data_IF_361035447839
#
_entry.id   IF_361035447839
#
_cell.length_a   1.000
_cell.length_b   1.000
_cell.length_c   1.000
_cell.angle_alpha   90.00
_cell.angle_beta   90.00
_cell.angle_gamma   90.00
#
_symmetry.space_group_name_H-M   'P 1'
#
loop_
_entity.id
_entity.type
_entity.pdbx_description
1 polymer ?
#
# COMPACT_ATOMS: atom_id res chain seq x y z
N UNK A 1 -8.37 -12.83 -7.75
CA UNK A 1 -7.84 -11.51 -7.47
C UNK A 1 -6.76 -11.54 -6.66
N UNK A 2 -5.43 -11.48 -6.65
CA UNK A 2 -4.70 -12.12 -5.46
C UNK A 2 -3.95 -10.80 -4.46
N UNK A 3 -3.31 -10.79 -3.98
CA UNK A 3 -2.47 -10.30 -3.15
C UNK A 3 -1.67 -9.13 -3.83
N UNK A 4 -1.69 -8.86 -5.02
CA UNK A 4 -1.35 -7.80 -6.15
C UNK A 4 -1.90 -6.45 -6.07
N UNK A 5 -3.38 -7.36 -6.24
CA UNK A 5 -4.48 -5.94 -6.27
C UNK A 5 -4.97 -5.18 -5.05
N UNK A 6 -4.84 -5.62 -4.42
CA UNK A 6 -5.03 -6.00 -2.74
C UNK A 6 -3.78 -4.41 -1.98
N UNK A 7 -2.23 -4.94 -2.72
CA UNK A 7 -1.22 -4.43 -2.00
C UNK A 7 -1.27 -3.11 -2.79
N UNK A 8 -1.55 -3.37 -4.16
CA UNK A 8 -2.05 -1.94 -5.39
C UNK A 8 -3.14 -0.82 -4.28
N UNK A 9 -4.00 -1.33 -4.27
CA UNK A 9 -5.04 -0.70 -3.59
C UNK A 9 -4.61 0.38 -2.29
N UNK A 10 -3.67 -0.45 -2.06
CA UNK A 10 -3.30 -0.10 -0.60
C UNK A 10 -2.26 0.93 -0.49
N UNK A 11 -1.49 1.44 -1.78
CA UNK A 11 -0.88 2.47 -2.01
C UNK A 11 -1.23 3.51 -2.04
N UNK A 12 -2.47 3.56 -2.23
CA UNK A 12 -3.90 4.61 -2.66
C UNK A 12 -4.03 5.32 -1.27
N UNK A 13 -3.29 5.18 0.23
CA UNK A 13 -4.12 5.83 1.15
C UNK A 13 -4.19 7.27 1.31
N UNK A 14 -4.52 7.67 2.44
CA UNK A 14 -5.01 9.53 1.85
C UNK A 14 -3.53 10.30 2.44
N UNK A 15 -1.91 9.45 2.97
CA UNK A 15 -0.75 10.44 2.23
C UNK A 15 -0.77 10.37 1.49
N UNK A 16 -1.19 9.52 0.34
CA UNK A 16 -0.76 9.18 -1.17
C UNK A 16 -1.78 10.29 -2.03
N UNK A 17 -2.99 10.28 -1.36
CA UNK A 17 -3.93 11.06 -2.12
C UNK A 17 -3.43 12.39 -1.81
N UNK A 18 -2.93 12.99 -0.46
CA UNK A 18 -2.88 14.30 -0.11
C UNK A 18 -1.91 14.70 -1.03
N UNK A 19 -0.69 13.77 -0.80
CA UNK A 19 1.00 14.20 -2.02
C UNK A 19 0.51 14.53 -3.20
N UNK A 20 -0.26 13.44 -4.27
CA UNK A 20 -0.69 13.63 -5.53
C UNK A 20 -1.47 14.40 -5.69
N UNK A 21 -2.49 14.98 -4.92
CA UNK A 21 -3.23 16.39 -4.63
C UNK A 21 -2.33 17.63 -4.79
N UNK A 22 -1.19 17.37 -3.67
CA UNK A 22 -0.58 18.79 -3.66
C UNK A 22 0.45 18.83 -5.01
N UNK A 23 0.79 18.09 -5.30
CA UNK A 23 1.05 17.89 -6.89
C UNK A 23 0.57 18.51 -8.08
N UNK A 24 -0.26 18.10 -8.06
CA UNK A 24 -1.52 18.08 -9.13
C UNK A 24 -1.06 19.89 -8.87
N UNK A 25 -2.05 20.19 -7.27
CA UNK A 25 -2.53 21.58 -7.13
C UNK A 25 -1.25 22.36 -7.38
N UNK A 26 0.11 22.44 -6.77
CA UNK A 26 1.14 23.45 -6.42
C UNK A 26 2.14 23.53 -8.36
N UNK A 27 2.01 22.09 -8.93
CA UNK A 27 2.92 22.39 -10.25
C UNK A 27 2.24 21.87 -11.21
N UNK A 28 1.00 21.75 -11.48
CA UNK A 28 0.17 21.28 -12.52
C UNK A 28 0.35 20.20 -12.92
N UNK A 29 0.76 19.90 -14.15
CA UNK A 29 1.01 18.79 -14.85
C UNK A 29 2.65 18.12 -14.68
N UNK A 30 3.51 19.45 -14.33
CA UNK A 30 4.81 18.75 -14.18
C UNK A 30 5.45 17.67 -13.64
N UNK A 31 4.55 17.07 -12.62
CA UNK A 31 4.98 15.91 -12.06
C UNK A 31 4.26 14.91 -12.35
N UNK A 32 3.17 14.92 -13.51
CA UNK A 32 2.64 13.78 -14.16
C UNK A 32 3.79 12.92 -14.88
N UNK A 33 4.65 13.47 -14.92
CA UNK A 33 5.42 11.97 -15.62
C UNK A 33 6.29 10.89 -14.93
N UNK A 34 6.17 11.44 -13.34
CA UNK A 34 6.41 10.37 -12.02
C UNK A 34 5.49 9.40 -12.41
N UNK A 35 4.39 9.26 -12.94
CA UNK A 35 3.69 8.17 -12.60
C UNK A 35 4.07 7.27 -14.30
N UNK A 36 4.33 7.74 -15.01
CA UNK A 36 5.49 6.75 -15.70
C UNK A 36 6.69 5.85 -15.38
N UNK A 37 7.34 6.87 -14.67
CA UNK A 37 8.36 6.53 -13.75
C UNK A 37 8.70 5.34 -13.33
N UNK A 38 7.56 5.73 -12.20
CA UNK A 38 7.22 4.96 -11.19
C UNK A 38 6.70 3.29 -11.11
N UNK A 39 5.80 3.61 -12.67
CA UNK A 39 5.20 2.00 -12.81
C UNK A 39 6.02 0.92 -12.98
N UNK A 40 7.11 0.95 -13.66
CA UNK A 40 7.64 -0.40 -13.94
C UNK A 40 8.87 -0.54 -13.04
N UNK A 41 8.88 0.33 -12.25
CA UNK A 41 9.47 0.04 -11.03
C UNK A 41 8.82 -0.33 -9.60
N UNK A 42 7.36 0.00 -9.21
CA UNK A 42 6.73 -0.70 -8.63
C UNK A 42 6.27 -2.02 -9.05
N UNK A 43 5.89 -1.76 -10.12
CA UNK A 43 5.55 -3.28 -11.04
C UNK A 43 7.69 -4.66 -10.26
N UNK A 44 8.03 -3.66 -10.74
CA UNK A 44 9.34 -4.54 -10.98
C UNK A 44 10.05 -4.95 -9.29
N UNK A 45 10.08 -4.32 -8.50
CA UNK A 45 10.18 -4.45 -6.69
C UNK A 45 8.78 -5.09 -6.43
N UNK A 46 7.75 -4.82 -6.73
CA UNK A 46 6.80 -5.89 -6.03
C UNK A 46 6.80 -7.59 -6.45
N UNK A 47 7.20 -7.53 -7.98
CA UNK A 47 7.01 -8.93 -8.91
C UNK A 47 8.38 -9.82 -8.16
N UNK A 48 9.44 -9.56 -7.61
CA UNK A 48 10.79 -9.43 -6.77
C UNK A 48 10.22 -10.24 -5.87
N UNK A 49 9.43 -8.94 -4.63
CA UNK A 49 9.16 -9.55 -3.43
C UNK A 49 8.38 -10.71 -2.85
N UNK A 50 6.96 -10.32 -4.06
CA UNK A 50 6.37 -11.44 -4.68
C UNK A 50 6.84 -13.51 -5.04
N UNK A 51 7.65 -13.11 -5.59
CA UNK A 51 8.11 -14.20 -6.37
C UNK A 51 9.19 -14.63 -4.92
N UNK A 52 9.99 -13.95 -4.23
CA UNK A 52 10.77 -14.82 -3.49
C UNK A 52 9.80 -15.11 -2.35
N UNK A 53 8.76 -14.74 -1.83
CA UNK A 53 7.89 -15.70 -0.96
C UNK A 53 7.31 -16.86 -1.87
N UNK A 54 7.33 -16.70 -2.97
CA UNK A 54 6.48 -18.23 -3.79
C UNK A 54 7.65 -19.18 -3.54
N UNK A 55 9.30 -18.50 -4.30
CA UNK A 55 10.21 -19.44 -4.57
C UNK A 55 10.75 -19.77 -2.96
N UNK A 56 10.93 -19.07 -1.65
CA UNK A 56 11.07 -19.45 -0.39
C UNK A 56 10.01 -20.09 0.61
N UNK A 57 9.04 -20.14 -0.09
CA UNK A 57 8.11 -19.90 1.03
C UNK A 57 8.51 -19.25 2.96
N UNK A 58 9.04 -18.38 2.83
CA UNK A 58 9.35 -17.73 4.07
C UNK A 58 9.09 -16.09 3.44
N UNK A 59 9.53 -15.20 4.25
CA UNK A 59 8.94 -13.86 4.50
C UNK A 59 10.30 -12.78 4.18
N UNK A 60 9.79 -11.91 3.18
CA UNK A 60 11.73 -11.20 3.68
C UNK A 60 11.88 -10.82 4.33
N UNK A 61 11.34 -10.06 5.77
CA UNK A 61 12.02 -10.21 7.29
C UNK A 61 12.99 -11.43 7.22
N UNK A 62 12.28 -12.43 7.40
CA UNK A 62 13.07 -13.95 7.78
C UNK A 62 14.37 -14.01 6.79
N UNK A 63 14.27 -14.00 5.57
CA UNK A 63 15.26 -14.31 4.78
C UNK A 63 16.48 -12.89 4.90
N UNK A 64 16.08 -11.73 5.43
CA UNK A 64 16.95 -10.61 5.41
C UNK A 64 17.66 -10.80 6.77
N UNK A 65 17.04 -11.25 7.75
CA UNK A 65 17.71 -11.74 9.02
C UNK A 65 18.92 -13.08 9.01
N UNK A 66 18.53 -13.89 8.12
CA UNK A 66 19.42 -15.34 7.43
C UNK A 66 20.42 -14.89 7.06
N UNK A 67 20.59 -14.23 5.94
CA UNK A 67 21.18 -13.19 5.05
C UNK A 67 22.41 -12.64 5.47
N UNK A 68 22.16 -11.86 6.65
CA UNK A 68 22.96 -10.47 6.77
C UNK A 68 23.80 -11.16 8.46
N UNK A 69 24.99 -10.86 8.27
CA UNK A 69 25.86 -10.78 9.47
C UNK A 69 25.89 -9.65 10.22
N UNK A 70 26.28 -9.55 11.26
CA UNK A 70 25.98 -8.96 12.78
C UNK A 70 25.67 -7.54 12.46
N UNK A 71 26.54 -7.43 11.81
CA UNK A 71 26.63 -5.69 11.31
C UNK A 71 25.49 -5.37 9.98
N UNK A 72 25.26 -6.14 9.62
CA UNK A 72 24.09 -5.96 8.71
C UNK A 72 22.91 -6.38 9.31
N UNK A 73 22.61 -7.37 10.49
CA UNK A 73 21.58 -6.95 11.21
C UNK A 73 21.18 -5.73 12.13
N UNK A 74 21.94 -5.34 12.58
CA UNK A 74 22.25 -3.80 12.98
C UNK A 74 21.24 -2.72 12.34
N UNK A 75 21.95 -2.66 10.99
CA UNK A 75 21.32 -1.71 9.55
C UNK A 75 20.01 -2.25 9.45
N UNK A 76 20.09 -3.09 9.31
CA UNK A 76 18.41 -3.49 9.15
C UNK A 76 17.79 -3.50 10.36
N UNK A 77 17.84 -3.60 11.55
CA UNK A 77 17.40 -3.35 12.50
C UNK A 77 16.79 -2.13 12.69
N UNK A 78 17.79 -1.19 12.51
CA UNK A 78 17.61 0.88 12.64
C UNK A 78 16.51 1.08 11.29
N UNK A 79 16.98 -0.07 10.11
CA UNK A 79 15.48 0.31 9.26
C UNK A 79 14.51 -0.19 9.55
N UNK A 80 14.31 -1.67 10.17
CA UNK A 80 12.83 -1.89 10.68
C UNK A 80 12.25 -0.77 11.60
N UNK A 81 13.09 0.09 12.51
CA UNK A 81 12.69 0.66 13.29
C UNK A 81 12.31 1.84 12.67
N UNK A 82 12.55 2.77 12.02
CA UNK A 82 12.59 3.21 11.26
C UNK A 82 11.20 3.20 10.38
N UNK A 83 10.75 2.09 9.65
CA UNK A 83 9.85 1.85 8.70
C UNK A 83 8.37 1.46 10.09
N UNK A 84 8.79 0.72 11.27
CA UNK A 84 7.74 1.00 12.15
C UNK A 84 6.98 2.48 12.53
N UNK A 85 7.95 3.34 12.62
CA UNK A 85 7.86 4.82 13.19
C UNK A 85 7.08 5.40 12.11
N UNK A 86 7.87 5.10 10.60
CA UNK A 86 6.83 5.72 9.62
C UNK A 86 5.84 5.12 9.09
N UNK A 87 5.32 4.01 9.20
CA UNK A 87 3.38 3.47 9.20
C UNK A 87 3.24 3.53 10.36
N UNK A 88 3.61 4.18 11.66
CA UNK A 88 2.83 4.92 12.98
C UNK A 88 2.14 6.20 12.63
N UNK A 89 3.37 6.75 11.86
CA UNK A 89 3.06 8.06 11.27
C UNK A 89 1.86 7.97 10.26
N UNK A 90 2.01 7.27 9.46
CA UNK A 90 1.09 7.18 8.13
C UNK A 90 -0.48 6.71 8.69
N UNK A 91 -0.51 5.73 9.68
CA UNK A 91 -1.30 5.31 10.30
C UNK A 91 -2.84 6.25 10.86
N UNK A 92 -1.61 7.18 11.61
CA UNK A 92 -2.21 8.25 12.31
C UNK A 92 -2.74 9.25 11.46
N UNK A 93 -2.38 10.06 9.68
CA UNK A 93 -2.57 10.69 9.40
C UNK A 93 -3.92 10.12 8.64
N UNK A 94 -3.94 8.25 8.58
CA UNK A 94 -5.29 8.15 8.17
C UNK A 94 -6.26 8.02 8.95
N UNK A 95 -6.24 7.83 10.04
CA UNK A 95 -7.14 7.93 11.31
C UNK A 95 -7.96 9.64 11.27
N UNK A 96 -6.48 10.88 11.28
CA UNK A 96 -6.97 11.77 11.02
C UNK A 96 -7.69 12.53 9.67
N UNK A 97 -7.67 11.83 8.92
CA UNK A 97 -8.00 11.76 7.33
C UNK A 97 -9.83 11.15 7.70
N UNK A 98 -9.67 10.07 8.06
CA UNK A 98 -10.96 9.85 8.45
C UNK A 98 -11.71 11.01 9.27
N UNK A 99 -11.62 11.28 10.62
CA UNK A 99 -11.73 12.23 11.10
C UNK A 99 -12.21 13.93 10.33
N UNK A 100 -11.54 14.11 9.15
CA UNK A 100 -11.74 15.17 8.54
C UNK A 100 -12.79 14.82 7.43
N UNK A 101 -12.62 14.06 7.13
CA UNK A 101 -14.02 13.17 6.11
C UNK A 101 -14.76 13.40 6.10
N UNK A 102 -15.22 12.74 7.89
CA UNK A 102 -16.31 13.13 8.46
C UNK A 102 -17.18 14.37 8.81
N UNK A 103 -16.37 15.00 9.03
CA UNK A 103 -16.61 16.86 9.39
C UNK A 103 -16.67 17.50 8.42
N UNK A 104 -16.27 17.40 6.86
CA UNK A 104 -16.60 17.46 5.96
C UNK A 104 -18.25 17.53 5.47
N UNK A 105 -18.89 16.09 5.92
CA UNK A 105 -20.31 15.56 6.08
C UNK A 105 -20.53 16.12 7.23
N UNK A 106 -20.77 17.33 8.06
CA UNK A 106 -20.94 18.13 9.11
C UNK A 106 -21.67 16.36 9.83
N UNK A 107 -20.60 15.58 10.37
CA UNK A 107 -21.19 14.54 11.22
C UNK A 107 -20.65 14.69 12.32
N UNK A 108 -20.05 16.16 12.74
CA UNK A 108 -19.47 15.82 14.48
C UNK A 108 -17.99 16.19 14.15
N UNK A 109 -17.59 15.99 15.63
CA UNK A 109 -16.15 16.32 15.78
C UNK A 109 -15.34 14.97 15.25
N UNK A 110 -14.45 15.57 14.57
CA UNK A 110 -13.28 14.76 13.34
C UNK A 110 -12.49 13.69 14.83
N UNK A 111 -12.08 13.97 15.99
CA UNK A 111 -11.21 13.16 16.62
C UNK A 111 -12.10 11.87 17.30
N UNK A 112 -13.88 11.58 17.51
CA UNK A 112 -14.31 10.95 17.52
C UNK A 112 -14.03 10.48 16.61
N UNK A 113 -14.83 10.65 15.15
CA UNK A 113 -14.34 10.07 14.29
C UNK A 113 -13.35 8.97 13.80
N UNK A 114 -12.16 9.39 13.82
CA UNK A 114 -10.91 9.16 14.32
C UNK A 114 -10.55 7.41 15.17
N UNK A 115 -10.86 7.63 16.41
CA UNK A 115 -11.20 6.64 17.33
C UNK A 115 -12.12 5.49 16.87
N UNK A 116 -13.45 6.07 16.60
CA UNK A 116 -14.20 5.10 15.85
C UNK A 116 -13.50 4.38 15.06
N UNK A 117 -12.63 4.39 13.65
CA UNK A 117 -12.38 4.15 12.74
C UNK A 117 -11.23 3.38 13.25
N UNK A 118 -10.86 4.00 14.21
CA UNK A 118 -8.93 3.17 15.03
C UNK A 118 -9.89 2.14 15.78
N UNK A 119 -10.62 1.87 16.67
CA UNK A 119 -11.28 0.63 17.36
C UNK A 119 -11.87 -0.14 15.93
N UNK A 120 -12.94 0.23 14.95
CA UNK A 120 -13.51 -0.58 13.76
C UNK A 120 -12.60 -1.29 13.09
N UNK A 121 -11.19 -0.57 12.73
CA UNK A 121 -9.58 -1.64 11.93
C UNK A 121 -9.28 -2.24 12.78
N UNK A 122 -9.18 -2.23 14.12
CA UNK A 122 -8.47 -3.12 15.27
C UNK A 122 -9.21 -4.36 15.30
N UNK A 123 -10.67 -3.95 15.69
CA UNK A 123 -11.30 -4.95 15.42
C UNK A 123 -11.81 -5.72 14.62
N UNK A 124 -11.95 -5.51 13.21
CA UNK A 124 -11.72 -6.06 12.15
C UNK A 124 -10.66 -6.76 12.06
N UNK A 125 -9.06 -6.11 12.07
CA UNK A 125 -7.82 -7.31 12.41
C UNK A 125 -7.64 -8.25 13.34
N UNK A 126 -8.65 -8.18 14.13
CA UNK A 126 -8.28 -9.01 15.61
C UNK A 126 -9.50 -10.72 15.22
N UNK A 127 -10.82 -9.79 14.71
CA UNK A 127 -11.95 -10.96 14.69
C UNK A 127 -12.13 -11.53 12.96
N UNK A 128 -11.66 -10.75 12.52
CA UNK A 128 -11.87 -10.37 10.76
C UNK A 128 -11.48 -11.81 10.46
N UNK A 129 -11.67 -12.75 9.27
CA UNK A 129 -11.09 -13.47 8.27
C UNK A 129 -10.44 -12.81 7.24
N UNK A 130 -9.27 -13.56 6.67
CA UNK A 130 -8.73 -12.88 5.74
C UNK A 130 -10.17 -13.11 4.45
N UNK A 131 -10.40 -14.08 4.08
CA UNK A 131 -11.77 -13.37 3.23
C UNK A 131 -12.56 -12.63 3.09
N UNK A 132 -12.99 -12.25 4.40
CA UNK A 132 -13.64 -11.01 5.11
C UNK A 132 -13.20 -9.48 5.04
N UNK A 133 -11.89 -9.80 4.81
CA UNK A 133 -10.76 -8.29 5.04
C UNK A 133 -10.48 -8.62 3.37
N UNK A 134 -10.25 -9.36 2.83
CA UNK A 134 -9.94 -9.41 0.78
C UNK A 134 -11.29 -8.88 0.23
N UNK A 135 -12.26 -9.23 0.85
CA UNK A 135 -13.64 -8.08 -0.17
C UNK A 135 -14.35 -7.36 0.58
N UNK A 136 -13.78 -6.85 1.71
CA UNK A 136 -13.88 -5.27 2.05
C UNK A 136 -13.19 -4.77 1.34
N UNK A 137 -11.67 -5.06 0.85
CA UNK A 137 -10.35 -4.24 -0.08
C UNK A 137 -10.91 -4.37 -1.84
N UNK A 138 -11.42 -5.43 -1.85
CA UNK A 138 -12.17 -5.54 -3.22
C UNK A 138 -12.94 -4.51 -3.46
N UNK A 139 -14.27 -4.02 -2.68
CA UNK A 139 -15.26 -3.40 -2.69
C UNK A 139 -14.64 -1.39 -2.27
N UNK A 140 -13.37 -1.52 -1.72
CA UNK A 140 -13.24 -0.24 -1.60
C UNK A 140 -12.40 0.22 -2.64
N UNK A 141 -11.19 -0.66 -3.24
CA UNK A 141 -10.36 -0.68 -4.89
C UNK A 141 -11.29 0.09 -5.69
N UNK A 142 -12.89 -0.69 -5.93
CA UNK A 142 -14.03 0.18 -6.38
C UNK A 142 -14.63 1.35 -6.46
N UNK A 143 -13.94 1.75 -5.32
CA UNK A 143 -14.71 3.35 -4.85
C UNK A 143 -13.28 4.41 -5.05
N UNK A 144 -11.94 3.69 -5.33
CA UNK A 144 -10.76 4.36 -5.73
C UNK A 144 -11.12 4.86 -7.33
N UNK A 145 -12.00 3.98 -8.33
CA UNK A 145 -12.10 4.30 -9.48
C UNK A 145 -12.91 5.76 -9.65
N UNK A 146 -13.43 5.84 -8.21
CA UNK A 146 -14.33 7.60 -8.54
C UNK A 146 -13.19 8.30 -8.80
N UNK A 147 -11.62 8.47 -8.74
CA UNK A 147 -10.36 9.62 -9.25
C UNK A 147 -10.41 9.92 -10.54
N UNK A 148 -10.49 8.21 -11.39
CA UNK A 148 -10.56 8.43 -12.98
C UNK A 148 -11.69 8.96 -13.36
N UNK A 149 -12.83 8.64 -13.13
CA UNK A 149 -13.89 9.56 -13.02
C UNK A 149 -13.93 10.60 -13.65
N UNK A 150 -13.61 11.34 -11.80
CA UNK A 150 -13.16 12.95 -11.81
C UNK A 150 -12.39 13.25 -12.74
N UNK A 151 -10.99 13.11 -12.58
CA UNK A 151 -10.18 13.28 -13.43
C UNK A 151 -11.06 13.04 -15.52
N UNK A 152 -11.65 12.42 -15.89
CA UNK A 152 -12.17 12.23 -16.92
C UNK A 152 -13.26 13.45 -17.11
N UNK A 153 -13.83 13.66 -16.30
CA UNK A 153 -14.92 14.66 -15.91
C UNK A 153 -14.70 16.16 -16.25
N UNK A 154 -12.95 16.13 -15.60
CA UNK A 154 -12.63 17.61 -15.16
C UNK A 154 -11.87 18.03 -16.40
N UNK A 155 -11.06 17.17 -17.40
CA UNK A 155 -10.44 17.17 -18.03
C UNK A 155 -10.38 17.26 -19.47
N UNK A 156 -10.14 18.62 -20.36
CA UNK A 156 -10.68 19.08 -21.55
C UNK A 156 -9.28 18.68 -22.71
N UNK A 157 -8.13 19.17 -22.02
CA UNK A 157 -7.00 18.88 -23.01
C UNK A 157 -5.94 17.83 -22.96
N UNK A 158 -6.84 16.37 -23.40
CA UNK A 158 -5.94 15.80 -23.22
C UNK A 158 -4.65 15.19 -23.85
N UNK A 159 -4.56 16.01 -24.90
CA UNK A 159 -3.15 16.30 -25.75
C UNK A 159 -2.34 17.12 -24.64
N UNK A 160 -1.98 18.13 -24.24
CA UNK A 160 -1.11 18.26 -23.00
C UNK A 160 -0.78 17.48 -22.20
N UNK A 161 -2.00 16.61 -20.97
CA UNK A 161 -1.79 15.83 -20.41
C UNK A 161 -0.61 14.42 -20.68
N UNK A 162 -1.01 13.92 -21.93
CA UNK A 162 -0.10 12.81 -22.38
C UNK A 162 1.16 13.64 -22.60
N UNK A 163 1.18 14.99 -23.18
CA UNK A 163 2.54 15.61 -23.63
C UNK A 163 3.44 15.76 -22.05
N UNK A 164 2.73 15.86 -21.11
CA UNK A 164 3.73 16.11 -19.41
C UNK A 164 3.66 14.82 -19.12
N UNK A 165 2.32 13.27 -19.57
CA UNK A 165 2.88 12.23 -18.88
C UNK A 165 4.24 11.76 -19.78
N UNK A 166 4.91 11.87 -20.59
CA UNK A 166 5.89 11.35 -21.54
C UNK A 166 6.67 12.03 -21.80
N UNK A 167 7.03 13.76 -21.72
CA UNK A 167 7.80 14.63 -21.24
C UNK A 167 8.15 15.32 -19.98
N UNK A 168 9.44 14.53 -19.36
CA UNK A 168 9.76 15.15 -17.77
C UNK A 168 9.66 16.40 -18.26
N UNK A 169 8.96 17.32 -17.30
CA UNK A 169 9.17 18.75 -16.80
C UNK A 169 9.70 18.70 -15.24
N UNK A 170 11.32 19.35 -15.15
CA UNK A 170 12.17 19.40 -14.12
C UNK A 170 12.06 20.67 -13.68
N UNK A 171 11.83 21.12 -12.47
CA UNK A 171 12.29 22.27 -11.46
C UNK A 171 13.51 21.85 -11.00
N UNK A 172 14.08 22.96 -11.07
CA UNK A 172 15.35 22.59 -9.92
C UNK A 172 15.45 23.81 -8.99
N UNK A 173 14.01 23.39 -8.48
CA UNK A 173 13.86 24.31 -6.70
C UNK A 173 13.61 23.13 -5.76
N UNK A 174 14.07 24.00 -4.61
CA UNK A 174 13.79 22.96 -3.77
C UNK A 174 12.93 22.33 -3.18
N UNK A 175 11.04 23.34 -3.09
CA UNK A 175 10.15 22.91 -3.04
C UNK A 175 9.97 21.90 -3.70
N UNK A 176 10.09 21.97 -5.45
CA UNK A 176 9.48 20.95 -6.18
C UNK A 176 10.38 19.63 -6.32
N UNK A 177 11.76 19.95 -5.76
CA UNK A 177 12.89 18.71 -5.21
C UNK A 177 11.67 17.76 -3.95
N UNK A 178 11.59 18.53 -3.28
CA UNK A 178 11.22 17.97 -2.47
C UNK A 178 9.97 16.69 -2.45
N UNK A 179 8.81 18.02 -3.32
CA UNK A 179 7.47 17.32 -3.42
C UNK A 179 7.77 16.31 -4.15
N UNK A 180 8.89 16.11 -5.33
CA UNK A 180 8.80 15.16 -5.99
C UNK A 180 9.63 13.98 -5.29
N UNK A 181 10.70 13.92 -4.05
CA UNK A 181 10.97 12.92 -3.31
C UNK A 181 9.43 12.83 -2.26
N UNK A 182 8.76 13.40 -2.10
CA UNK A 182 7.58 12.70 -1.45
C UNK A 182 6.71 12.11 -2.27
N UNK A 183 6.60 12.45 -3.49
CA UNK A 183 5.57 11.49 -4.30
C UNK A 183 6.50 10.13 -4.49
N UNK A 184 7.71 10.34 -5.18
CA UNK A 184 8.08 8.83 -5.22
C UNK A 184 8.94 7.98 -3.78
N UNK A 185 8.61 8.71 -2.57
CA UNK A 185 8.13 7.85 -1.20
C UNK A 185 7.02 7.32 -0.58
N UNK A 186 5.99 7.84 -1.30
CA UNK A 186 4.49 7.59 -1.23
C UNK A 186 4.25 6.54 -2.24
N UNK A 187 4.73 6.85 -3.02
CA UNK A 187 4.53 5.41 -4.24
C UNK A 187 5.01 4.29 -4.55
N UNK A 188 6.32 4.15 -3.92
CA UNK A 188 7.31 2.95 -3.64
C UNK A 188 7.72 3.27 -2.09
N UNK A 189 6.72 2.67 -1.37
CA UNK A 189 6.27 2.57 0.18
C UNK A 189 6.95 1.51 0.24
N UNK A 190 8.00 0.82 1.16
CA UNK A 190 8.96 -0.06 1.41
C UNK A 190 8.18 -0.89 2.34
N UNK A 191 6.47 -0.75 3.33
CA UNK A 191 5.92 -1.38 3.83
C UNK A 191 5.54 -2.32 2.90
N UNK A 192 5.40 -1.96 1.77
CA UNK A 192 4.44 -2.62 0.72
C UNK A 192 5.11 -3.73 0.52
N UNK A 193 6.18 -3.62 0.25
CA UNK A 193 7.34 -4.94 0.16
C UNK A 193 7.11 -6.00 1.24
N UNK A 194 7.22 -6.14 2.13
CA UNK A 194 6.87 -6.54 3.51
C UNK A 194 5.22 -7.26 3.10
N UNK A 195 4.62 -6.32 2.90
CA UNK A 195 3.19 -6.92 3.02
C UNK A 195 2.95 -8.11 1.86
N UNK A 196 3.31 -7.65 0.76
CA UNK A 196 3.29 -8.22 -0.33
C UNK A 196 3.58 -9.71 -0.11
N UNK A 197 4.73 -9.94 0.55
CA UNK A 197 5.38 -10.77 0.78
C UNK A 197 4.63 -11.98 1.84
N UNK A 198 4.50 -10.99 2.69
CA UNK A 198 3.47 -11.40 3.84
C UNK A 198 2.17 -12.61 3.70
N UNK A 199 1.33 -11.50 2.64
CA UNK A 199 0.22 -11.64 2.12
C UNK A 199 0.39 -12.83 1.18
N UNK A 200 1.25 -13.13 0.63
CA UNK A 200 1.31 -14.25 -0.31
C UNK A 200 1.88 -15.50 0.16
N UNK A 201 2.67 -15.45 1.47
CA UNK A 201 2.71 -16.56 2.66
C UNK A 201 1.24 -17.12 3.08
N UNK A 202 0.62 -16.28 3.48
CA UNK A 202 -1.02 -16.48 4.04
C UNK A 202 -1.85 -16.98 2.62
N UNK A 203 -1.96 -16.90 1.31
CA UNK A 203 -2.57 -17.41 0.45
C UNK A 203 -1.61 -18.27 0.14
N UNK A 204 -0.60 -19.30 0.31
CA UNK A 204 -0.06 -20.02 0.34
C UNK A 204 -0.64 -20.98 1.27
N UNK A 205 -0.66 -20.40 2.53
CA UNK A 205 -1.01 -21.51 3.43
C UNK A 205 -2.72 -21.80 3.80
N UNK A 206 -3.30 -20.70 2.94
CA UNK A 206 -5.08 -21.22 2.89
C UNK A 206 -5.34 -22.54 1.36
N UNK A 207 -4.70 -22.58 0.63
CA UNK A 207 -4.49 -23.31 -0.18
C UNK A 207 -3.93 -24.72 0.58
N UNK A 208 -5.81 -25.89 -0.63
CA UNK A 208 -5.69 -27.18 0.16
C UNK A 208 -4.65 -27.86 0.88
N UNK A 209 -3.47 -27.59 -0.23
CA UNK A 209 -2.30 -28.32 0.04
C UNK A 209 -1.07 -28.14 0.47
N UNK A 210 -1.07 -26.55 1.08
CA UNK A 210 -0.17 -25.97 1.85
C UNK A 210 0.02 -26.44 3.18
N UNK A 211 -1.04 -27.05 4.49
CA UNK A 211 -1.19 -27.47 5.29
C UNK A 211 -0.59 -26.29 6.42
N UNK A 212 -0.06 -26.62 7.19
CA UNK A 212 0.46 -25.44 8.28
C UNK A 212 1.23 -24.71 7.81
N UNK A 213 2.52 -24.67 6.81
CA UNK A 213 3.38 -24.15 6.47
C UNK A 213 3.21 -23.68 5.00
N UNK A 214 3.79 -23.05 4.18
CA UNK A 214 3.46 -22.70 2.96
C UNK A 214 4.28 -23.14 2.18
N UNK A 215 4.00 -24.27 0.88
CA UNK A 215 4.95 -24.89 0.04
C UNK A 215 5.81 -23.85 -0.25
N UNK A 216 7.26 -23.95 -0.58
CA UNK A 216 7.73 -23.73 -2.07
C UNK A 216 7.82 -24.64 -3.32
N UNK A 217 8.04 -23.49 -4.66
CA UNK A 217 7.78 -23.24 -5.53
C UNK A 217 8.62 -24.65 -6.57
N UNK A 218 10.03 -24.82 -5.31
CA UNK A 218 10.72 -26.04 -5.77
C UNK A 218 10.07 -27.17 -5.35
N UNK A 219 8.93 -27.05 -4.57
CA UNK A 219 8.68 -28.38 -4.00
C UNK A 219 7.35 -28.77 -5.03
N UNK A 220 6.90 -28.09 -5.55
CA UNK A 220 5.11 -28.59 -6.46
C UNK A 220 6.04 -29.06 -8.03
N UNK A 221 4.99 -29.51 -8.72
CA UNK A 221 5.24 -30.05 -9.81
C UNK A 221 5.27 -28.66 -10.84
N UNK A 222 5.97 -28.31 -11.93
CA UNK A 222 6.52 -28.16 -13.12
C UNK A 222 5.67 -27.00 -13.55
N UNK A 223 4.53 -27.52 -14.09
CA UNK A 223 3.44 -27.24 -14.60
C UNK A 223 2.35 -26.33 -13.56
N UNK A 224 2.31 -26.44 -12.06
CA UNK A 224 1.49 -25.88 -11.26
C UNK A 224 2.80 -24.53 -11.25
N UNK A 225 4.33 -24.63 -10.68
CA UNK A 225 4.67 -23.89 -10.26
C UNK A 225 4.92 -22.81 -11.54
N UNK A 226 5.12 -23.20 -12.62
CA UNK A 226 4.48 -22.38 -13.86
C UNK A 226 3.17 -21.31 -14.02
N UNK A 227 2.37 -21.92 -13.58
CA UNK A 227 0.89 -21.46 -13.54
C UNK A 227 0.93 -20.31 -12.13
N UNK A 228 1.50 -20.98 -11.57
CA UNK A 228 1.44 -19.50 -9.78
C UNK A 228 2.27 -18.87 -10.27
N UNK A 229 3.75 -18.54 -10.60
CA UNK A 229 4.24 -17.27 -11.51
C UNK A 229 3.23 -16.80 -12.13
N UNK A 230 2.70 -17.37 -13.02
CA UNK A 230 2.11 -16.26 -14.01
C UNK A 230 0.82 -15.50 -13.43
N UNK A 231 0.39 -16.64 -12.56
CA UNK A 231 -0.80 -15.68 -11.96
C UNK A 231 -0.59 -14.38 -10.94
N UNK A 232 0.66 -15.08 -10.37
CA UNK A 232 1.18 -14.18 -9.22
C UNK A 232 2.12 -13.07 -10.15
N UNK A 233 2.90 -13.02 -11.63
CA UNK A 233 2.94 -11.69 -12.10
C UNK A 233 1.77 -10.98 -12.68
N UNK A 234 1.01 -11.44 -13.31
CA UNK A 234 -0.02 -10.84 -13.34
C UNK A 234 -0.62 -9.82 -12.85
N UNK A 235 -0.90 -10.74 -11.29
CA UNK A 235 -1.67 -9.98 -10.17
C UNK A 235 -1.14 -8.60 -9.95
N UNK A 236 -0.01 -8.71 -9.68
CA UNK A 236 1.16 -7.71 -9.27
C UNK A 236 0.85 -6.41 -10.22
N UNK A 237 1.18 -7.01 -11.66
CA UNK A 237 0.84 -6.23 -12.95
C UNK A 237 -0.57 -5.07 -12.56
N UNK A 238 -1.03 -5.97 -12.21
CA UNK A 238 -2.67 -5.39 -12.48
C UNK A 238 -2.72 -4.53 -11.47
N UNK A 239 -2.55 -5.05 -10.09
CA UNK A 239 -2.35 -4.12 -9.27
C UNK A 239 -1.88 -2.68 -9.19
N UNK A 240 -0.06 -2.96 -9.69
CA UNK A 240 0.68 -1.68 -9.25
C UNK A 240 0.11 -0.60 -10.88
N UNK A 241 -0.71 -1.47 -11.43
CA UNK A 241 -1.30 -0.43 -12.52
C UNK A 241 -2.32 0.41 -12.26
N UNK A 242 -3.57 -0.59 -11.25
CA UNK A 242 -4.34 0.48 -10.93
C UNK A 242 -3.75 1.43 -9.99
N UNK A 243 -2.75 0.84 -9.46
CA UNK A 243 -2.38 2.17 -8.15
C UNK A 243 -2.00 3.55 -8.89
N UNK A 244 -0.75 3.17 -9.97
CA UNK A 244 -0.95 4.05 -10.56
C UNK A 244 -1.55 5.31 -11.40
N UNK A 245 -2.57 4.22 -12.39
CA UNK A 245 -3.92 4.86 -12.60
C UNK A 245 -4.60 5.82 -11.95
N UNK A 246 -4.83 5.64 -10.21
CA UNK A 246 -4.94 6.49 -9.38
C UNK A 246 -4.46 7.64 -9.26
N UNK A 247 -3.23 7.32 -9.01
CA UNK A 247 -1.99 8.72 -9.04
C UNK A 247 -2.19 9.44 -9.72
N UNK A 248 -2.10 9.22 -11.44
CA UNK A 248 -2.11 9.77 -12.48
C UNK A 248 -3.73 10.61 -12.39
N UNK A 249 -4.64 10.10 -11.93
CA UNK A 249 -5.98 10.60 -12.17
C UNK A 249 -6.30 11.58 -11.02
N UNK A 250 -5.58 11.51 -9.89
CA UNK A 250 -5.67 12.76 -8.76
C UNK A 250 -4.99 13.65 -9.13
N UNK A 251 -3.73 13.39 -9.58
CA UNK A 251 -2.68 14.71 -10.00
C UNK A 251 -3.61 15.33 -11.33
N UNK A 252 -4.18 14.75 -12.29
CA UNK A 252 -4.67 15.37 -13.17
C UNK A 252 -5.57 15.69 -12.82
N UNK A 253 -6.89 15.33 -11.83
CA UNK A 253 -7.75 16.40 -11.35
C UNK A 253 -7.09 17.38 -10.57
N UNK A 254 -6.46 17.41 -9.78
CA UNK A 254 -6.31 18.56 -9.06
C UNK A 254 -5.41 19.64 -10.26
N UNK A 255 -4.62 19.23 -10.71
CA UNK A 255 -4.17 20.26 -11.73
C UNK A 255 -5.05 20.98 -12.79
N UNK A 256 -6.05 20.03 -13.11
CA UNK A 256 -7.02 20.57 -13.79
C UNK A 256 -8.11 21.83 -13.13
N UNK A 257 -8.00 21.50 -12.04
CA UNK A 257 -9.33 22.63 -11.22
C UNK A 257 -8.44 23.11 -10.31
N UNK A 258 -7.82 22.54 -9.18
CA UNK A 258 -6.86 23.95 -8.07
C UNK A 258 -5.97 24.41 -8.91
N UNK A 259 -4.48 24.00 -9.69
CA UNK A 259 -3.54 24.87 -9.95
C UNK A 259 -4.83 25.58 -10.71
N UNK A 260 -5.40 25.42 -12.15
CA UNK A 260 -5.90 26.44 -13.23
C UNK A 260 -6.37 27.30 -12.54
N UNK A 261 -6.80 27.54 -11.02
CA UNK A 261 -7.57 28.47 -10.01
C UNK A 261 -6.64 29.01 -8.49
N UNK A 262 -5.43 29.16 -9.13
CA UNK A 262 -4.39 29.39 -8.20
C UNK A 262 -4.14 28.88 -6.82
N UNK A 263 -5.27 27.63 -6.61
CA UNK A 263 -5.23 27.24 -4.99
C UNK A 263 -4.23 26.40 -5.41
N UNK A 264 -3.15 26.59 -4.67
CA UNK A 264 -1.79 25.78 -5.04
C UNK A 264 -1.19 25.06 -3.41
N UNK A 265 -1.94 25.52 -2.14
CA UNK A 265 -1.76 24.64 -0.99
C UNK A 265 -2.88 23.81 -0.60
N UNK A 266 -2.22 22.74 -0.74
CA UNK A 266 -3.29 21.24 0.20
C UNK A 266 -2.46 20.66 0.73
N UNK A 267 -2.93 20.44 1.95
CA UNK A 267 -2.39 19.68 3.10
C UNK A 267 -3.05 18.43 3.40
N UNK A 268 -4.43 18.50 3.00
CA UNK A 268 -4.87 16.90 3.16
C UNK A 268 -5.40 16.70 2.18
N UNK A 269 -6.23 15.03 2.10
CA UNK A 269 -6.87 14.93 1.10
C UNK A 269 -8.11 15.47 1.13
N UNK A 270 -8.53 16.04 2.26
CA UNK A 270 -9.91 16.30 2.68
C UNK A 270 -9.73 17.77 2.55
N UNK A 271 -8.69 18.56 2.31
CA UNK A 271 -8.85 19.96 1.90
C UNK A 271 -9.26 19.56 0.17
N UNK A 272 -8.17 18.84 -0.87
CA UNK A 272 -8.27 18.50 -1.85
C UNK A 272 -9.59 18.03 -2.44
N UNK A 273 -10.67 17.46 -1.25
CA UNK A 273 -12.21 17.13 -1.99
C UNK A 273 -12.81 18.18 -1.62
N UNK A 274 -12.70 19.25 -0.81
CA UNK A 274 -13.25 20.47 0.07
C UNK A 274 -13.10 21.77 -1.16
N UNK A 275 -11.66 21.10 -1.75
CA UNK A 275 -11.52 22.30 -3.00
C UNK A 275 -11.56 22.10 -4.47
N UNK A 276 -12.05 21.01 -4.60
CA UNK A 276 -12.68 20.05 -5.89
C UNK A 276 -14.65 20.72 -6.25
N UNK A 277 -15.03 20.97 -5.04
CA UNK A 277 -16.12 20.88 -5.30
C UNK A 277 -16.55 22.34 -5.74
N UNK A 278 -15.80 23.54 -6.07
CA UNK A 278 -16.52 24.46 -6.69
C UNK A 278 -16.31 24.29 -8.19
N UNK A 279 -15.79 23.61 -8.63
CA UNK A 279 -15.21 23.35 -9.97
C UNK A 279 -15.44 21.96 -10.75
N UNK A 280 -15.43 20.85 -10.10
CA UNK A 280 -16.06 19.83 -9.97
C UNK A 280 -17.30 19.27 -10.39
N UNK A 281 -18.02 20.21 -9.27
CA UNK A 281 -19.55 19.94 -8.87
C UNK A 281 -19.93 19.30 -7.77
N UNK A 282 -21.02 18.90 -7.48
CA UNK A 282 -20.88 18.23 -6.08
C UNK A 282 -20.86 16.87 -6.33
N UNK A 283 -21.10 16.45 -7.22
CA UNK A 283 -20.77 15.22 -7.69
C UNK A 283 -19.44 14.35 -7.81
N UNK A 284 -18.50 14.83 -8.39
CA UNK A 284 -17.36 14.90 -8.70
C UNK A 284 -16.64 15.10 -7.47
N UNK A 285 -16.27 16.09 -6.26
CA UNK A 285 -16.58 16.24 -4.79
C UNK A 285 -16.74 15.39 -4.11
N UNK A 286 -17.99 14.37 -4.06
CA UNK A 286 -18.41 13.33 -3.39
C UNK A 286 -18.55 12.36 -3.91
N UNK A 287 -17.87 12.08 -4.99
CA UNK A 287 -16.92 10.82 -5.73
C UNK A 287 -15.59 11.04 -5.25
N UNK A 288 -14.78 12.20 -5.51
CA UNK A 288 -13.48 12.42 -4.90
C UNK A 288 -13.62 11.99 -2.79
N UNK A 289 -14.64 12.18 -1.95
CA UNK A 289 -14.87 12.58 -0.28
C UNK A 289 -14.88 10.45 -1.00
N UNK A 290 -16.04 9.94 -1.84
CA UNK A 290 -16.00 8.39 -1.31
C UNK A 290 -14.35 8.04 -1.57
N UNK A 291 -13.82 8.21 -2.67
CA UNK A 291 -12.62 7.62 -2.61
C UNK A 291 -11.22 8.12 -1.27
N UNK A 292 -11.18 8.83 -0.42
CA UNK A 292 -11.13 9.12 0.39
C UNK A 292 -11.30 8.27 1.26
N UNK A 293 -12.87 8.07 1.71
CA UNK A 293 -13.21 7.53 2.29
C UNK A 293 -12.94 5.77 2.70
N UNK A 294 -12.59 5.21 1.33
CA UNK A 294 -12.32 4.17 0.95
C UNK A 294 -10.85 4.06 1.29
N UNK A 295 -10.28 5.04 1.05
CA UNK A 295 -8.50 4.68 1.19
C UNK A 295 -8.43 4.88 2.32
N UNK A 296 -9.35 5.63 3.22
CA UNK A 296 -8.91 5.34 4.49
C UNK A 296 -9.76 4.66 5.88
N UNK A 297 -10.92 3.76 4.85
CA UNK A 297 -10.82 2.52 5.23
C UNK A 297 -10.40 1.36 5.31
N UNK A 298 -9.56 1.49 4.50
CA UNK A 298 -8.30 0.54 4.24
C UNK A 298 -7.24 0.56 5.93
N UNK A 299 -6.92 -0.73 6.35
CA UNK A 299 -6.36 -1.15 7.06
C UNK A 299 -5.27 -0.82 6.82
N UNK A 300 -4.13 0.26 6.85
CA UNK A 300 -2.58 0.21 6.59
C UNK A 300 -2.05 -1.35 6.49
N UNK A 301 -1.83 -1.69 5.51
CA UNK A 301 -0.85 -2.71 5.64
C UNK A 301 0.46 -2.81 6.82
N UNK A 302 0.78 -1.64 7.56
CA UNK A 302 1.27 -1.89 8.35
C UNK A 302 1.32 -2.21 9.58
N UNK A 303 0.29 -3.27 10.17
CA UNK A 303 0.22 -3.95 10.67
C UNK A 303 -0.28 -5.44 10.40
N UNK A 304 0.71 -5.95 9.71
CA UNK A 304 -0.22 -7.46 9.63
C UNK A 304 -0.61 -8.30 10.52
N UNK A 305 -1.61 -8.92 10.56
CA UNK A 305 -1.57 -9.72 11.98
C UNK A 305 -0.36 -11.15 11.71
N UNK A 306 -0.19 -11.43 10.55
CA UNK A 306 1.63 -12.38 10.73
C UNK A 306 2.90 -11.59 12.20
N UNK A 307 2.88 -10.57 12.33
CA UNK A 307 3.82 -9.69 13.36
C UNK A 307 4.18 -11.17 14.44
N UNK A 308 3.20 -11.75 14.78
CA UNK A 308 3.01 -12.82 15.54
C UNK A 308 4.11 -14.04 15.22
N UNK A 309 4.60 -14.35 13.85
CA UNK A 309 5.34 -15.21 12.95
C UNK A 309 6.19 -14.67 12.59
N UNK A 310 6.73 -13.54 12.49
CA UNK A 310 7.61 -12.78 12.17
C UNK A 310 8.61 -12.11 12.86
N UNK A 311 8.29 -11.99 14.00
CA UNK A 311 8.93 -11.47 14.99
C UNK A 311 9.30 -12.64 16.31
N UNK A 312 9.96 -13.71 15.83
CA UNK A 312 10.87 -14.80 16.72
C UNK A 312 12.00 -13.91 16.91
N UNK A 313 12.40 -12.79 16.61
CA UNK A 313 14.10 -12.33 17.07
C UNK A 313 14.27 -11.37 18.08
N UNK A 314 13.45 -11.12 18.88
CA UNK A 314 13.51 -9.92 20.11
C UNK A 314 13.17 -11.05 21.36
N UNK A 315 12.81 -12.14 21.65
CA UNK A 315 12.28 -13.09 22.51
C UNK A 315 13.43 -14.15 22.63
N UNK A 316 14.37 -14.41 22.45
CA UNK A 316 15.94 -14.64 22.40
C UNK A 316 16.51 -14.29 23.82
N UNK A 317 15.64 -14.76 24.75
CA UNK A 317 15.81 -14.83 26.01
C UNK A 317 15.50 -15.76 27.03
N UNK A 318 16.59 -16.64 27.89
CA UNK A 318 16.71 -17.58 28.30
C UNK A 318 16.79 -19.25 27.51
N UNK A 319 17.29 -19.45 27.06
CA UNK A 319 18.04 -21.14 27.43
C UNK A 319 18.13 -21.45 28.36
N UNK A 320 16.78 -22.36 29.27
CA UNK A 320 17.05 -23.20 29.60
C UNK A 320 16.99 -24.90 29.20
N UNK A 321 17.70 -25.42 28.65
CA UNK A 321 17.75 -26.56 28.13
C UNK A 321 16.93 -27.27 29.05
N UNK A 322 15.75 -27.50 28.56
CA UNK A 322 15.37 -29.34 28.91
C UNK A 322 15.69 -30.02 27.71
N UNK A 323 16.99 -31.26 27.82
CA UNK A 323 17.23 -31.79 27.30
C UNK A 323 15.59 -33.57 27.52
N UNK A 324 15.17 -33.94 27.04
CA UNK A 324 14.11 -34.69 27.04
C UNK A 324 15.36 -35.89 26.52
N UNK A 325 15.37 -36.79 27.74
CA UNK A 325 16.28 -38.14 27.57
C UNK A 325 15.31 -38.89 26.50
N UNK A 326 15.87 -39.29 25.04
CA UNK A 326 15.28 -40.05 24.34
C UNK A 326 15.43 -41.40 24.64
N UNK A 327 14.69 -42.03 24.64
CA UNK A 327 14.72 -43.35 25.18
C UNK A 327 15.39 -44.03 23.76
N UNK A 328 16.04 -45.44 24.01
CA UNK A 328 16.99 -46.19 22.84
C UNK A 328 16.07 -47.24 21.84
N UNK A 329 15.89 -47.42 21.05
CA UNK A 329 15.04 -48.41 20.62
C UNK A 329 15.12 -49.69 20.77
N UNK A 330 14.59 -50.64 21.31
CA UNK A 330 14.59 -52.17 21.93
C UNK A 330 15.10 -53.10 20.73
N UNK A 331 16.14 -53.70 20.63
CA UNK A 331 15.99 -54.84 19.90
C UNK A 331 15.43 -55.92 20.11
N UNK A 332 14.62 -56.40 19.83
CA UNK A 332 14.09 -58.43 19.99
C UNK A 332 14.62 -58.64 19.03
N UNK A 333 14.83 -60.04 19.21
CA UNK A 333 15.28 -60.79 18.54
C UNK A 333 14.43 -61.63 17.02
#
# INVERSE_FOLDING_TARGET
MGPGLVTGASDDDPSGIATYSQAGAQYGLSLLWTALLTWPLMVAVQEICDRTALATGTGLGELAVKRFHRTGRAVLGVLLVALVVANALNIAADLLAVGSGMQLLDAGASWLWALIAGGLITALLVIGSFARIAFAFKLLCAALLAYLVVAVLVTHQWGSVLGHFVVPHVELNKSYLQLLVAVLGTTISPYLFFWQSAHRLEEMREEPEGGSEPQPLGKQSPARAQRKERASRLDVFVGMTFSNLVMFAIIVATAETLHSHHITNIESAAQAAKALKPFAGHFASALFALGLSAAVCWPSPSWPAPVRSEWPVCSARSGVSRARSAKPPSFTV
#
